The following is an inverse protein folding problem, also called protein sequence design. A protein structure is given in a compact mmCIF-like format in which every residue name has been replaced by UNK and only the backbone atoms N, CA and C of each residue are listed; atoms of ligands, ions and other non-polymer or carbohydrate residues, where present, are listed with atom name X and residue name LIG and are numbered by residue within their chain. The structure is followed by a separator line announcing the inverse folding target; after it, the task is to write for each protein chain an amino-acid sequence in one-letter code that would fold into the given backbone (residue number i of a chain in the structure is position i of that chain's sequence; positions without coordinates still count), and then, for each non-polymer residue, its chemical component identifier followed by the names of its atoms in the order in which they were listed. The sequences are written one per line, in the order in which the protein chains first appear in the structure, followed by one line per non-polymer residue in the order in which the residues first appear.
data_IF_443643181517
#
_entry.id   IF_443643181517
#
_cell.length_a   1.000
_cell.length_b   1.000
_cell.length_c   1.000
_cell.angle_alpha   90.00
_cell.angle_beta   90.00
_cell.angle_gamma   90.00
#
_symmetry.space_group_name_H-M   'P 1'
#
loop_
_entity.id
_entity.type
_entity.pdbx_description
1 polymer ?
#
# COMPACT_ATOMS: atom_id res chain seq x y z
N UNK A 1 18.70 -20.18 -10.62
CA UNK A 1 19.43 -18.95 -10.87
C UNK A 1 18.63 -17.93 -10.31
N UNK A 2 19.84 -16.76 -10.06
CA UNK A 2 19.40 -15.85 -8.93
C UNK A 2 18.22 -14.93 -9.53
N UNK A 3 18.08 -14.61 -10.70
CA UNK A 3 16.73 -13.45 -11.28
C UNK A 3 15.13 -14.43 -10.76
N UNK A 4 15.23 -15.88 -10.43
CA UNK A 4 14.01 -16.05 -10.46
C UNK A 4 13.29 -15.93 -8.91
N UNK A 5 14.40 -15.51 -7.60
CA UNK A 5 14.24 -15.48 -6.46
C UNK A 5 13.88 -14.13 -6.46
N UNK A 6 14.99 -13.30 -6.85
CA UNK A 6 14.96 -11.55 -7.31
C UNK A 6 13.18 -11.46 -7.68
N UNK A 7 12.47 -11.65 -8.21
CA UNK A 7 11.31 -11.46 -8.38
C UNK A 7 10.49 -11.35 -7.72
N UNK A 8 10.44 -12.69 -6.98
CA UNK A 8 9.47 -13.13 -5.82
C UNK A 8 10.12 -11.98 -4.59
N UNK A 9 11.05 -11.86 -4.48
CA UNK A 9 11.37 -10.72 -3.49
C UNK A 9 10.71 -8.94 -4.07
N UNK A 10 11.15 -8.74 -5.03
CA UNK A 10 10.67 -7.41 -5.27
C UNK A 10 8.85 -7.28 -5.65
N UNK A 11 8.14 -8.49 -6.08
CA UNK A 11 6.85 -8.76 -5.38
C UNK A 11 6.54 -8.10 -4.49
N UNK A 12 6.96 -9.38 -3.63
CA UNK A 12 6.66 -8.65 -1.59
C UNK A 12 7.26 -7.08 -1.55
N UNK A 13 8.36 -6.86 -1.81
CA UNK A 13 8.59 -5.40 -1.80
C UNK A 13 7.36 -4.19 -2.18
N UNK A 14 7.30 -4.36 -3.51
CA UNK A 14 6.42 -3.73 -4.00
C UNK A 14 4.97 -3.90 -3.45
N UNK A 15 4.04 -4.55 -2.77
CA UNK A 15 3.05 -5.29 -2.33
C UNK A 15 2.77 -4.33 -0.84
N UNK A 16 3.92 -4.17 -0.39
CA UNK A 16 4.40 -3.81 0.84
C UNK A 16 4.66 -1.92 0.66
N UNK A 17 5.37 -1.59 -0.39
CA UNK A 17 5.21 0.16 -1.09
C UNK A 17 3.53 0.22 -1.34
N UNK A 18 3.20 -0.10 -1.89
CA UNK A 18 1.34 0.06 -2.24
C UNK A 18 0.79 -0.17 -1.09
N UNK A 19 0.71 -0.71 -0.24
CA UNK A 19 -0.03 -0.69 1.44
C UNK A 19 0.69 -0.01 2.23
N UNK A 20 1.75 0.47 2.07
CA UNK A 20 2.00 1.91 2.88
C UNK A 20 1.94 2.72 2.16
N UNK A 21 2.23 2.88 0.47
CA UNK A 21 1.22 4.37 0.04
C UNK A 21 -0.06 4.71 0.50
N UNK A 22 -0.97 3.50 0.49
CA UNK A 22 -2.46 3.70 0.50
C UNK A 22 -2.92 4.29 2.32
N UNK A 23 -2.00 4.17 2.95
CA UNK A 23 -2.04 4.28 4.45
C UNK A 23 -1.60 5.62 4.70
N UNK A 24 -0.46 6.26 3.65
CA UNK A 24 -0.09 7.59 3.74
C UNK A 24 -1.41 8.30 2.96
N UNK A 25 -1.93 7.86 1.88
CA UNK A 25 -2.84 8.53 1.15
C UNK A 25 -4.06 8.60 2.45
N UNK A 26 -4.66 7.75 3.02
CA UNK A 26 -5.49 8.10 4.06
C UNK A 26 -5.50 8.73 5.01
N UNK A 27 -4.03 8.59 5.87
CA UNK A 27 -3.94 9.65 6.71
C UNK A 27 -3.87 11.56 6.19
N UNK A 28 -3.64 11.58 5.02
CA UNK A 28 -3.37 12.53 4.56
C UNK A 28 -5.29 13.32 4.07
N UNK A 29 -5.97 11.94 3.83
CA UNK A 29 -7.25 12.52 3.81
C UNK A 29 -7.24 12.74 4.98
N UNK A 30 -7.89 12.08 6.32
CA UNK A 30 -8.10 12.16 7.38
C UNK A 30 -7.49 13.72 7.93
N UNK A 31 -6.40 13.89 7.52
CA UNK A 31 -5.52 15.13 7.91
C UNK A 31 -6.71 16.61 7.22
N UNK A 32 -7.13 16.66 6.02
CA UNK A 32 -7.47 17.32 5.31
C UNK A 32 -9.20 17.20 5.75
N UNK A 33 -9.90 16.60 6.19
CA UNK A 33 -11.10 16.44 6.89
C UNK A 33 -11.02 16.88 8.02
N UNK A 34 -9.87 17.04 8.61
CA UNK A 34 -9.75 17.45 9.93
C UNK A 34 -10.21 19.34 10.12
N UNK A 35 -8.85 19.51 8.91
CA UNK A 35 -9.24 21.02 8.37
C UNK A 35 -10.49 21.83 8.98
N UNK A 36 -10.53 22.75 9.98
CA UNK A 36 -11.65 23.64 10.74
C UNK A 36 -11.61 24.75 9.53
N UNK A 37 -12.87 25.07 9.74
CA UNK A 37 -13.15 26.25 9.09
C UNK A 37 -12.71 27.49 10.00
N UNK A 38 -11.68 27.92 9.40
CA UNK A 38 -11.29 29.64 10.56
C UNK A 38 -11.95 30.32 10.30
N UNK A 39 -12.21 31.18 12.05
CA UNK A 39 -13.20 32.12 11.88
C UNK A 39 -12.62 33.44 12.63
N UNK A 40 -12.37 34.20 11.35
CA UNK A 40 -11.61 35.83 12.20
C UNK A 40 -12.64 36.99 12.27
N UNK A 41 -12.68 37.54 12.91
CA UNK A 41 -13.30 38.66 13.21
C UNK A 41 -12.89 40.60 13.36
N UNK A 42 -12.69 40.80 12.06
CA UNK A 42 -12.58 42.06 11.48
C UNK A 42 -13.05 42.96 12.26
N UNK A 43 -13.00 44.33 12.77
CA UNK A 43 -14.03 45.75 12.62
C UNK A 43 -14.24 46.07 10.89
N UNK A 44 -15.39 46.54 10.84
CA UNK A 44 -15.45 46.97 9.81
C UNK A 44 -17.11 47.81 9.44
N UNK A 45 -17.18 48.71 8.50
CA UNK A 45 -18.67 49.09 7.80
C UNK A 45 -19.58 48.15 7.30
N UNK A 46 -20.99 47.79 8.14
CA UNK A 46 -21.21 46.91 7.82
C UNK A 46 -22.19 47.92 6.36
N UNK A 47 -23.40 46.79 5.73
CA UNK A 47 -24.22 46.98 4.37
C UNK A 47 -24.98 48.46 5.01
N UNK A 48 -25.39 48.62 5.73
CA UNK A 48 -26.46 49.72 6.93
C UNK A 48 -25.91 50.80 7.10
N UNK A 49 -24.13 50.81 6.73
CA UNK A 49 -23.26 52.05 7.43
C UNK A 49 -22.81 51.93 8.51
N UNK A 50 -23.39 50.68 9.22
CA UNK A 50 -22.97 50.69 10.74
C UNK A 50 -21.41 50.39 11.36
N UNK A 51 -20.74 50.74 12.58
CA UNK A 51 -19.34 50.17 12.02
C UNK A 51 -19.47 49.21 13.04
N UNK A 52 -18.96 47.35 12.77
CA UNK A 52 -19.18 46.69 14.04
C UNK A 52 -18.16 45.45 13.80
N UNK A 53 -18.00 44.52 14.66
CA UNK A 53 -17.75 43.49 14.01
C UNK A 53 -18.09 42.43 13.07
N UNK A 54 -17.57 42.38 12.17
CA UNK A 54 -17.71 41.27 10.47
C UNK A 54 -17.12 40.29 11.11
N UNK A 55 -17.95 39.35 11.12
CA UNK A 55 -17.26 37.68 10.94
C UNK A 55 -16.59 37.03 9.39
N UNK A 56 -15.95 37.11 9.43
CA UNK A 56 -15.28 36.63 7.86
C UNK A 56 -14.89 34.66 8.61
N UNK A 57 -15.28 33.98 7.97
CA UNK A 57 -15.56 32.72 7.57
C UNK A 57 -14.56 32.29 6.27
N UNK A 58 -13.52 31.46 6.67
CA UNK A 58 -12.53 30.99 5.34
C UNK A 58 -11.75 29.64 6.39
N UNK A 59 -11.86 29.09 5.09
CA UNK A 59 -10.79 28.01 5.17
C UNK A 59 -9.61 28.34 5.52
N UNK A 60 -8.30 27.92 5.53
CA UNK A 60 -6.42 28.21 5.17
C UNK A 60 -6.28 27.66 4.04
N UNK A 61 -6.39 29.01 2.86
CA UNK A 61 -6.79 28.04 1.71
C UNK A 61 -5.22 28.14 1.14
N UNK A 62 -4.42 28.55 1.64
CA UNK A 62 -2.88 27.72 1.60
C UNK A 62 -2.32 26.05 1.99
N UNK A 63 -3.06 26.05 3.50
CA UNK A 63 -2.82 24.59 3.26
C UNK A 63 -3.72 23.52 2.66
N UNK A 64 -5.05 24.03 2.68
CA UNK A 64 -5.88 23.32 1.89
C UNK A 64 -5.16 22.56 0.54
N UNK A 65 -5.46 23.39 0.01
CA UNK A 65 -4.61 23.43 -1.65
C UNK A 65 -3.24 22.66 -1.42
N UNK A 66 -2.81 23.18 -0.63
CA UNK A 66 -1.15 22.65 -0.51
C UNK A 66 -1.57 20.68 -0.33
N UNK A 67 -2.07 20.71 0.54
CA UNK A 67 -2.77 19.40 0.81
C UNK A 67 -3.24 18.26 -0.20
N UNK A 68 -4.27 19.20 -0.72
CA UNK A 68 -5.01 18.52 -1.76
C UNK A 68 -3.97 18.22 -3.31
N UNK A 69 -2.92 18.93 -3.64
CA UNK A 69 -2.24 19.06 -4.59
C UNK A 69 -0.91 17.07 -4.26
N UNK A 70 -0.98 17.54 -3.01
CA UNK A 70 -0.27 16.49 -1.94
C UNK A 70 -0.81 15.15 -2.73
N UNK A 71 -2.07 15.11 -2.34
CA UNK A 71 -3.58 13.92 -2.71
C UNK A 71 -3.14 13.39 -3.86
N UNK A 72 -3.28 14.18 -4.85
CA UNK A 72 -3.56 14.00 -6.12
C UNK A 72 -2.19 13.76 -6.95
N UNK A 73 -0.47 14.49 -6.13
CA UNK A 73 0.34 13.28 -6.62
C UNK A 73 0.79 12.01 -6.04
N UNK A 74 -0.16 11.76 -4.97
CA UNK A 74 0.00 10.29 -4.12
C UNK A 74 -0.62 9.60 -4.87
N UNK A 75 -1.93 10.06 -5.32
CA UNK A 75 -2.99 8.63 -5.99
C UNK A 75 -2.19 8.66 -7.20
N UNK A 76 -2.07 9.60 -8.11
CA UNK A 76 -0.98 9.25 -9.34
C UNK A 76 0.02 8.28 -9.32
N UNK A 77 0.88 8.17 -7.97
CA UNK A 77 2.18 7.50 -7.82
C UNK A 77 1.68 6.09 -7.59
N UNK A 78 0.26 5.84 -6.89
CA UNK A 78 -0.33 4.92 -6.27
C UNK A 78 -0.68 3.99 -7.61
N UNK A 79 -1.07 4.76 -8.54
CA UNK A 79 -1.97 4.48 -9.40
C UNK A 79 -0.58 3.64 -10.76
N UNK A 80 0.35 4.55 -10.38
CA UNK A 80 1.27 3.98 -11.38
C UNK A 80 1.79 2.40 -10.48
N UNK A 81 2.20 2.50 -9.30
CA UNK A 81 2.51 1.34 -8.87
C UNK A 81 1.70 -0.08 -8.69
N UNK A 82 0.33 0.59 -9.07
CA UNK A 82 -0.78 -0.90 -8.86
C UNK A 82 -0.50 -1.02 -10.52
N UNK A 83 0.17 -0.76 -11.74
CA UNK A 83 -0.06 -0.72 -12.73
C UNK A 83 1.31 -2.14 -12.98
N UNK A 84 2.20 -1.10 -12.17
CA UNK A 84 3.62 -1.88 -12.17
C UNK A 84 3.19 -3.49 -11.32
N UNK A 85 2.67 -3.24 -10.21
CA UNK A 85 2.67 -4.69 -9.42
C UNK A 85 1.40 -5.74 -10.36
N UNK A 86 0.31 -5.04 -11.06
CA UNK A 86 -0.52 -5.95 -11.70
C UNK A 86 0.71 -6.67 -12.73
N UNK A 87 1.55 -6.15 -13.71
CA UNK A 87 2.93 -6.69 -14.33
C UNK A 87 3.56 -7.88 -13.81
N UNK A 88 4.27 -6.99 -12.58
CA UNK A 88 4.98 -8.01 -11.72
C UNK A 88 4.08 -9.10 -11.37
N UNK A 89 2.45 -8.92 -10.96
CA UNK A 89 1.77 -10.36 -10.46
C UNK A 89 1.90 -11.56 -11.74
N UNK A 90 1.90 -11.11 -12.66
CA UNK A 90 2.28 -12.21 -14.31
C UNK A 90 3.44 -12.61 -13.99
N UNK A 91 4.16 -12.20 -14.10
CA UNK A 91 5.65 -12.85 -13.89
C UNK A 91 5.55 -13.63 -12.90
N UNK A 92 5.13 -13.21 -11.95
CA UNK A 92 5.18 -13.77 -10.43
C UNK A 92 4.37 -15.80 -10.88
N UNK A 93 3.14 -15.37 -11.28
CA UNK A 93 2.23 -16.60 -11.42
C UNK A 93 3.03 -17.35 -12.42
N UNK A 94 3.21 -16.72 -13.35
CA UNK A 94 4.08 -17.43 -14.90
C UNK A 94 5.09 -18.39 -13.99
N UNK A 95 6.09 -17.52 -13.24
CA UNK A 95 7.30 -18.34 -12.54
C UNK A 95 6.94 -19.29 -11.61
N UNK A 96 5.99 -19.66 -11.00
CA UNK A 96 5.28 -20.48 -10.09
C UNK A 96 4.19 -21.47 -10.65
N UNK A 97 3.67 -21.06 -11.70
CA UNK A 97 3.13 -22.27 -12.82
C UNK A 97 4.21 -22.95 -13.55
N UNK A 98 5.70 -22.35 -13.47
CA UNK A 98 6.49 -23.21 -14.40
C UNK A 98 7.51 -24.03 -13.42
N UNK A 99 7.22 -23.97 -12.44
CA UNK A 99 7.38 -25.13 -10.89
C UNK A 99 7.10 -26.78 -11.30
N UNK A 100 7.75 -27.54 -12.04
CA UNK A 100 7.63 -28.79 -11.82
C UNK A 100 6.90 -29.34 -10.51
N UNK A 101 7.62 -28.97 -8.95
CA UNK A 101 7.07 -29.66 -8.02
C UNK A 101 5.40 -28.88 -7.64
N UNK A 102 4.68 -29.61 -7.37
CA UNK A 102 3.27 -29.19 -6.95
C UNK A 102 3.30 -28.65 -5.66
N UNK A 103 4.20 -29.28 -4.93
CA UNK A 103 4.49 -28.67 -3.68
C UNK A 103 4.82 -27.78 -2.94
N UNK A 104 5.81 -26.97 -3.88
CA UNK A 104 6.70 -25.78 -3.99
C UNK A 104 5.55 -25.05 -4.62
N UNK A 105 5.11 -24.99 -5.87
CA UNK A 105 3.91 -24.02 -6.24
C UNK A 105 3.10 -23.80 -5.22
N UNK A 106 2.35 -24.42 -4.45
CA UNK A 106 1.55 -24.47 -3.17
C UNK A 106 2.89 -23.58 -2.25
N UNK A 107 3.55 -23.79 -2.28
CA UNK A 107 3.86 -22.78 -0.95
C UNK A 107 4.36 -21.28 -1.11
N UNK A 108 5.37 -21.50 -2.67
CA UNK A 108 5.23 -20.21 -2.98
C UNK A 108 4.01 -19.45 -3.36
N UNK A 109 2.69 -19.72 -3.74
CA UNK A 109 1.79 -18.90 -4.28
C UNK A 109 1.07 -18.76 -2.53
N UNK A 110 0.95 -19.65 -1.73
CA UNK A 110 0.51 -19.18 -0.34
C UNK A 110 1.48 -18.42 0.39
N UNK A 111 3.04 -18.16 0.01
CA UNK A 111 3.96 -17.20 0.77
C UNK A 111 3.86 -15.47 -0.22
N UNK A 112 4.18 -15.70 -1.13
CA UNK A 112 4.12 -14.41 -1.84
C UNK A 112 2.68 -14.27 -1.93
N UNK A 113 1.83 -14.70 -3.03
CA UNK A 113 0.83 -14.27 -3.76
C UNK A 113 -0.52 -14.00 -2.67
N UNK A 114 -0.74 -14.75 -1.62
CA UNK A 114 -1.84 -14.69 -0.23
C UNK A 114 -0.78 -14.15 0.90
N UNK A 115 0.64 -14.17 0.80
CA UNK A 115 1.02 -13.04 1.91
C UNK A 115 0.69 -13.93 3.81
N UNK A 116 0.64 -15.22 3.61
CA UNK A 116 0.79 -15.67 4.46
C UNK A 116 1.84 -16.11 5.42
N UNK A 117 1.69 -16.34 6.91
CA UNK A 117 2.95 -16.95 7.40
C UNK A 117 3.36 -18.25 7.46
N UNK A 118 4.61 -18.65 8.00
CA UNK A 118 5.07 -19.97 7.43
C UNK A 118 3.92 -20.79 8.77
N UNK A 119 3.55 -20.89 9.98
CA UNK A 119 2.30 -21.22 10.06
C UNK A 119 0.76 -21.32 9.85
N UNK A 120 0.44 -20.25 8.70
CA UNK A 120 -1.06 -20.42 8.50
C UNK A 120 -0.31 -21.18 7.19
N UNK A 121 0.66 -21.39 6.59
CA UNK A 121 1.22 -21.96 5.15
C UNK A 121 1.38 -23.43 5.43
N UNK A 122 1.88 -23.97 6.98
CA UNK A 122 1.70 -25.13 7.34
C UNK A 122 0.29 -25.94 7.54
N UNK A 123 -0.47 -25.28 8.37
CA UNK A 123 -2.04 -25.63 8.28
C UNK A 123 -2.70 -25.58 6.83
N UNK A 124 -2.38 -24.89 6.07
CA UNK A 124 -2.76 -24.93 4.65
C UNK A 124 -2.24 -26.39 4.19
N UNK A 125 -1.21 -26.67 3.82
CA UNK A 125 -0.44 -27.73 3.38
C UNK A 125 -0.61 -28.89 4.40
N UNK A 126 -1.32 -29.28 5.47
CA UNK A 126 -2.01 -30.07 6.27
C UNK A 126 -1.81 -30.64 7.10
N UNK A 127 -1.81 -31.75 8.19
CA UNK A 127 -1.24 -32.14 8.84
C UNK A 127 0.54 -32.76 9.14
N UNK A 128 0.75 -33.00 7.96
CA UNK A 128 2.19 -33.68 7.50
C UNK A 128 3.18 -32.63 7.91
N UNK A 129 3.14 -31.15 7.67
CA UNK A 129 3.60 -29.63 7.50
C UNK A 129 3.86 -29.39 8.80
N UNK A 130 4.86 -28.84 8.95
CA UNK A 130 5.45 -27.51 10.31
C UNK A 130 6.15 -26.71 9.66
N UNK A 131 5.86 -25.51 10.07
CA UNK A 131 6.49 -24.60 9.68
C UNK A 131 7.90 -24.01 9.09
N UNK A 132 8.38 -24.72 10.12
CA UNK A 132 9.65 -24.98 9.82
C UNK A 132 10.45 -26.02 8.47
N UNK A 133 9.29 -27.10 8.51
CA UNK A 133 9.19 -28.10 7.10
C UNK A 133 9.57 -26.91 5.98
N UNK A 134 8.52 -26.11 5.89
CA UNK A 134 7.98 -25.65 5.07
C UNK A 134 9.17 -24.95 4.16
N UNK A 135 9.45 -23.76 5.84
CA UNK A 135 10.63 -22.99 5.25
C UNK A 135 11.87 -23.24 4.61
N UNK A 136 12.39 -24.73 5.51
CA UNK A 136 13.56 -25.59 4.77
C UNK A 136 13.31 -25.96 3.46
N UNK A 137 12.08 -26.56 3.23
CA UNK A 137 11.80 -26.55 1.47
C UNK A 137 11.52 -25.69 0.83
N UNK A 138 11.09 -24.41 1.47
CA UNK A 138 11.19 -22.99 0.69
C UNK A 138 12.64 -23.03 0.35
N UNK A 139 13.99 -22.90 1.09
CA UNK A 139 14.98 -22.28 1.25
C UNK A 139 16.07 -23.06 0.35
N UNK A 140 15.73 -24.56 0.71
CA UNK A 140 16.06 -25.66 -0.37
C UNK A 140 16.26 -25.32 -2.15
N UNK A 141 14.74 -24.95 -2.19
CA UNK A 141 14.49 -24.93 -3.55
C UNK A 141 15.46 -23.86 -4.05
N UNK A 142 15.25 -22.69 -3.21
CA UNK A 142 16.27 -21.47 -3.78
C UNK A 142 17.75 -21.55 -3.50
N UNK A 143 18.33 -22.62 -2.21
CA UNK A 143 19.57 -22.78 -2.86
C UNK A 143 20.35 -24.20 -3.50
N UNK A 144 19.61 -24.77 -4.06
CA UNK A 144 20.04 -25.87 -4.70
C UNK A 144 20.00 -25.42 -6.57
N UNK A 145 19.49 -24.32 -6.62
CA UNK A 145 19.35 -23.62 -7.99
C UNK A 145 20.05 -22.43 -8.24
#
# INVERSE_FOLDING_TARGET
MLLDKDILIQYSDLVEEVKDLRRRIRKLQDDIDRLEPVKDSVKGTRRDGTIGSIMISGYPVPAYYRYKRQLEKREAALCKKEAEMLELVNTVEEYITGINDSKMRRILRYRYIDNMSWTKIAFRMGKKYTAESCRKLHNRFFGKN
#
